data_IF_419803035538
#
_entry.id   IF_419803035538
#
_cell.length_a   1.000
_cell.length_b   1.000
_cell.length_c   1.000
_cell.angle_alpha   90.00
_cell.angle_beta   90.00
_cell.angle_gamma   90.00
#
_symmetry.space_group_name_H-M   'P 1'
#
loop_
_entity.id
_entity.type
_entity.pdbx_description
1 polymer ?
#
# COMPACT_ATOMS: atom_id res chain seq x y z
N UNK A 1 14.24 -8.21 -38.43
CA UNK A 1 14.03 -8.05 -37.71
C UNK A 1 13.83 -9.37 -36.88
N UNK A 2 14.81 -9.15 -35.74
CA UNK A 2 14.19 -10.58 -34.47
C UNK A 2 13.29 -10.58 -34.68
N UNK A 3 12.00 -11.96 -34.45
CA UNK A 3 11.32 -11.71 -33.59
C UNK A 3 11.31 -12.12 -32.35
N UNK A 4 10.48 -11.03 -31.70
CA UNK A 4 10.60 -10.80 -30.12
C UNK A 4 9.49 -12.14 -29.74
N UNK A 5 10.27 -12.99 -28.76
CA UNK A 5 8.97 -14.23 -27.89
C UNK A 5 8.77 -13.28 -27.49
N UNK A 6 7.36 -13.23 -27.20
CA UNK A 6 6.96 -12.80 -26.02
C UNK A 6 6.15 -13.99 -25.22
N UNK A 7 6.40 -13.53 -24.01
CA UNK A 7 5.87 -14.52 -22.42
C UNK A 7 4.62 -14.89 -22.40
N UNK A 8 3.52 -15.77 -22.01
CA UNK A 8 2.32 -15.85 -21.71
C UNK A 8 1.46 -14.95 -21.46
N UNK A 9 2.15 -13.64 -19.95
CA UNK A 9 1.53 -12.62 -20.06
C UNK A 9 1.21 -11.64 -20.95
N UNK A 10 2.22 -11.38 -21.65
CA UNK A 10 2.67 -10.36 -22.81
C UNK A 10 1.84 -10.95 -24.05
N UNK A 11 1.85 -12.34 -24.41
CA UNK A 11 0.96 -12.63 -25.55
C UNK A 11 -0.85 -12.42 -25.22
N UNK A 12 -1.16 -12.87 -23.91
CA UNK A 12 -2.51 -12.91 -23.40
C UNK A 12 -3.07 -10.61 -23.48
N UNK A 13 -1.93 -10.28 -22.75
CA UNK A 13 -2.07 -8.66 -23.33
C UNK A 13 -2.23 -8.45 -24.70
N UNK A 14 -1.51 -8.92 -25.44
CA UNK A 14 -1.28 -8.53 -26.92
C UNK A 14 -3.08 -9.01 -27.67
N UNK A 15 -3.53 -10.28 -27.03
CA UNK A 15 -4.36 -10.74 -27.46
C UNK A 15 -5.69 -9.64 -27.38
N UNK A 16 -5.89 -9.33 -26.07
CA UNK A 16 -6.60 -8.29 -25.56
C UNK A 16 -6.76 -6.86 -25.97
N UNK A 17 -5.28 -6.84 -26.80
CA UNK A 17 -5.32 -5.14 -26.84
C UNK A 17 -6.31 -4.28 -27.79
N UNK A 18 -7.21 -5.24 -28.47
CA UNK A 18 -7.78 -4.76 -29.41
C UNK A 18 -9.22 -4.14 -29.47
N UNK A 19 -9.41 -4.90 -28.21
CA UNK A 19 -10.80 -4.82 -26.93
C UNK A 19 -10.42 -3.71 -26.34
N UNK A 20 -9.20 -2.57 -25.96
CA UNK A 20 -8.98 -1.68 -24.89
C UNK A 20 -9.23 -0.43 -25.97
N UNK A 21 -10.33 0.46 -25.76
CA UNK A 21 -10.91 1.27 -26.04
C UNK A 21 -10.07 2.99 -25.30
N UNK A 22 -9.73 3.58 -25.93
CA UNK A 22 -9.32 4.68 -25.77
C UNK A 22 -10.63 5.40 -24.58
N UNK A 23 -10.14 5.62 -23.45
CA UNK A 23 -11.11 5.98 -22.39
C UNK A 23 -11.81 7.66 -22.34
N UNK A 24 -12.70 8.13 -22.79
CA UNK A 24 -13.54 9.25 -23.01
C UNK A 24 -12.67 10.42 -22.34
N UNK A 25 -12.53 11.51 -23.05
CA UNK A 25 -11.51 12.92 -22.33
C UNK A 25 -12.24 13.01 -20.89
N UNK A 26 -13.51 12.65 -20.98
CA UNK A 26 -14.67 13.03 -19.48
C UNK A 26 -13.43 12.10 -18.23
N UNK A 27 -12.99 10.88 -18.54
CA UNK A 27 -12.90 9.72 -17.85
C UNK A 27 -11.16 10.15 -17.74
N UNK A 28 -10.68 10.36 -18.76
CA UNK A 28 -9.05 11.02 -18.60
C UNK A 28 -9.05 12.00 -17.29
N UNK A 29 -9.51 12.82 -17.59
CA UNK A 29 -9.54 13.94 -17.10
C UNK A 29 -9.84 13.73 -15.62
N UNK A 30 -10.78 13.00 -15.16
CA UNK A 30 -11.44 12.29 -14.04
C UNK A 30 -10.05 11.47 -13.02
N UNK A 31 -9.22 10.62 -14.33
CA UNK A 31 -8.16 9.37 -13.28
C UNK A 31 -6.63 11.03 -13.62
N UNK A 32 -6.90 12.02 -14.57
CA UNK A 32 -5.83 12.75 -13.97
C UNK A 32 -5.61 13.57 -12.79
N UNK A 33 -6.87 14.07 -12.67
CA UNK A 33 -6.88 14.69 -11.48
C UNK A 33 -6.84 13.87 -10.47
N UNK A 34 -7.56 12.65 -10.15
CA UNK A 34 -7.62 11.66 -8.67
C UNK A 34 -5.63 11.55 -8.51
N UNK A 35 -4.98 11.52 -9.86
CA UNK A 35 -3.75 11.16 -10.08
C UNK A 35 -2.91 11.95 -9.34
N UNK A 36 -2.54 13.43 -9.76
CA UNK A 36 -2.50 14.32 -9.35
C UNK A 36 -3.07 15.02 -7.76
N UNK A 37 -3.97 14.53 -7.73
CA UNK A 37 -4.01 14.50 -6.27
C UNK A 37 -3.70 13.99 -5.31
N UNK A 38 -3.50 12.65 -5.78
CA UNK A 38 -2.57 11.40 -5.16
C UNK A 38 -1.27 11.74 -4.77
N UNK A 39 -0.50 12.46 -5.93
CA UNK A 39 0.87 12.69 -5.78
C UNK A 39 1.03 14.03 -5.25
N UNK A 40 0.23 14.90 -4.89
CA UNK A 40 0.52 16.02 -3.40
C UNK A 40 1.12 15.42 -2.44
N UNK A 41 2.48 16.05 -2.57
CA UNK A 41 3.12 15.56 -0.87
C UNK A 41 3.35 16.71 -0.18
N UNK A 42 3.50 16.71 1.06
CA UNK A 42 3.80 17.58 2.46
C UNK A 42 4.64 17.09 2.85
N UNK A 43 5.83 17.93 2.87
CA UNK A 43 7.11 17.31 3.78
C UNK A 43 6.76 17.86 4.89
N UNK A 44 7.26 16.41 6.18
CA UNK A 44 7.33 16.81 7.55
C UNK A 44 8.77 16.38 7.79
N UNK A 45 9.20 17.15 8.77
CA UNK A 45 10.58 16.81 10.25
C UNK A 45 9.97 15.88 10.99
N UNK A 46 10.64 15.08 11.20
CA UNK A 46 10.26 14.05 12.60
C UNK A 46 11.38 13.72 13.45
N UNK A 47 11.66 14.26 14.75
CA UNK A 47 12.51 13.46 15.26
C UNK A 47 12.74 12.20 15.87
N UNK A 48 13.22 11.22 15.89
CA UNK A 48 13.34 10.26 16.28
C UNK A 48 14.90 9.75 17.30
N UNK A 49 14.64 9.20 18.45
CA UNK A 49 16.03 8.60 18.88
C UNK A 49 16.47 7.19 17.99
N UNK A 50 17.48 7.18 18.55
CA UNK A 50 18.29 5.95 17.70
C UNK A 50 17.63 5.00 17.26
N UNK A 51 17.06 4.52 18.81
CA UNK A 51 16.82 2.98 19.15
C UNK A 51 15.36 2.79 17.89
N UNK A 52 14.89 3.72 18.25
CA UNK A 52 13.33 3.64 17.50
C UNK A 52 13.28 3.60 15.88
N UNK A 53 14.35 4.96 15.35
CA UNK A 53 14.39 4.58 13.95
C UNK A 53 14.89 3.23 13.43
N UNK A 54 16.55 2.55 14.45
CA UNK A 54 16.65 1.09 13.70
C UNK A 54 15.61 0.09 13.81
N UNK A 55 14.59 0.09 14.97
CA UNK A 55 13.79 -0.66 15.03
C UNK A 55 12.64 -0.53 13.96
N UNK A 56 12.39 1.08 13.51
CA UNK A 56 11.68 0.82 12.36
C UNK A 56 12.46 0.16 11.02
N UNK A 57 13.44 0.66 10.47
CA UNK A 57 14.51 0.45 9.50
C UNK A 57 14.53 -1.35 9.42
N UNK A 58 14.23 -1.80 10.65
CA UNK A 58 14.49 -3.64 10.70
C UNK A 58 13.30 -4.04 9.81
N UNK A 59 11.98 -3.61 10.30
CA UNK A 59 10.75 -3.72 10.31
C UNK A 59 10.44 -3.46 9.00
N UNK A 60 11.30 -2.91 8.64
CA UNK A 60 10.39 -1.94 6.96
C UNK A 60 11.37 -3.14 5.96
N UNK A 61 12.95 -3.10 6.51
CA UNK A 61 13.47 -4.50 5.43
C UNK A 61 12.69 -5.39 5.72
N UNK A 62 12.25 -6.06 6.99
CA UNK A 62 11.25 -7.19 6.72
C UNK A 62 9.97 -7.45 5.81
N UNK A 63 9.27 -6.09 5.75
CA UNK A 63 8.29 -6.15 4.69
C UNK A 63 8.64 -5.92 3.51
N UNK A 64 10.28 -5.25 3.14
CA UNK A 64 10.77 -5.54 1.55
C UNK A 64 10.50 -3.95 1.50
N UNK A 65 10.21 -2.96 2.16
CA UNK A 65 9.97 -1.69 1.81
C UNK A 65 11.32 -0.67 2.50
N UNK A 66 11.06 0.60 1.49
CA UNK A 66 11.76 1.65 2.25
C UNK A 66 11.67 2.11 3.31
N UNK A 67 12.87 2.30 4.73
CA UNK A 67 12.33 2.60 5.72
C UNK A 67 11.30 4.15 5.59
N UNK A 68 11.47 5.17 4.64
CA UNK A 68 10.46 6.78 4.57
C UNK A 68 9.14 5.67 4.09
N UNK A 69 8.88 4.99 3.45
CA UNK A 69 7.60 4.55 2.78
C UNK A 69 7.01 3.77 4.06
N UNK A 70 7.94 3.14 4.63
CA UNK A 70 7.06 2.01 5.38
C UNK A 70 6.45 3.47 7.04
N UNK A 71 7.26 4.01 6.74
CA UNK A 71 6.95 5.49 8.08
C UNK A 71 5.43 6.01 7.61
N UNK A 72 5.64 6.42 6.15
CA UNK A 72 4.23 6.71 5.52
C UNK A 72 2.95 5.97 5.83
N UNK A 73 2.83 4.73 5.49
CA UNK A 73 2.28 3.83 5.32
C UNK A 73 1.78 3.53 6.51
N UNK A 74 2.65 3.42 7.44
CA UNK A 74 2.16 3.72 8.95
C UNK A 74 0.89 4.81 9.50
N UNK A 75 1.80 6.00 8.91
CA UNK A 75 0.90 7.40 9.54
C UNK A 75 -0.36 7.28 8.62
N UNK A 76 -0.53 6.88 7.46
CA UNK A 76 -1.63 6.88 6.41
C UNK A 76 -2.87 5.53 7.34
N UNK A 77 -2.42 4.32 7.43
CA UNK A 77 -3.02 3.05 8.15
C UNK A 77 -3.89 4.30 9.17
N UNK A 78 -2.74 4.73 10.63
CA UNK A 78 -3.40 5.18 11.62
C UNK A 78 -4.02 6.07 11.43
N UNK A 79 -3.98 7.14 10.56
CA UNK A 79 -4.76 8.55 10.26
C UNK A 79 -6.38 7.91 9.54
N UNK A 80 -6.30 6.87 9.19
CA UNK A 80 -7.57 5.85 8.38
C UNK A 80 -8.37 4.95 9.70
N UNK A 81 -7.97 5.05 10.57
CA UNK A 81 -8.36 3.92 11.23
C UNK A 81 -7.97 2.77 11.16
N UNK A 82 -7.07 2.21 10.13
CA UNK A 82 -6.43 1.19 9.31
C UNK A 82 -5.71 0.17 10.18
N UNK A 83 -5.34 0.92 11.21
CA UNK A 83 -4.17 -0.09 11.81
C UNK A 83 -4.05 -0.58 13.03
N UNK A 84 -4.16 -1.91 12.50
CA UNK A 84 -5.09 -3.35 13.71
C UNK A 84 -3.60 -3.17 14.43
N UNK A 85 -3.90 -3.00 15.92
CA UNK A 85 -2.45 -4.11 16.24
C UNK A 85 -3.12 -5.65 16.74
N UNK A 86 -2.47 -6.06 16.37
CA UNK A 86 -2.57 -7.45 16.76
C UNK A 86 -2.90 -7.88 18.14
N UNK A 87 -2.21 -7.33 18.75
CA UNK A 87 -1.68 -7.70 20.30
C UNK A 87 -3.39 -7.10 21.08
N UNK A 88 -3.85 -5.79 20.31
CA UNK A 88 -5.33 -5.65 21.17
C UNK A 88 -6.55 -6.80 20.59
N UNK A 89 -5.53 -7.22 19.41
CA UNK A 89 -7.18 -8.16 18.60
C UNK A 89 -7.07 -9.65 19.98
N UNK A 90 -5.65 -9.97 19.90
CA UNK A 90 -5.70 -11.04 20.70
C UNK A 90 -6.17 -11.05 22.40
N UNK A 91 -5.94 -9.48 22.81
CA UNK A 91 -6.60 -9.46 23.77
C UNK A 91 -8.21 -9.55 24.00
N UNK A 92 -9.15 -8.78 22.96
CA UNK A 92 -9.62 -8.84 22.64
C UNK A 92 -10.96 -10.17 22.52
N UNK A 93 -10.02 -11.07 21.67
CA UNK A 93 -10.54 -12.45 21.64
C UNK A 93 -9.98 -12.79 23.04
N UNK A 94 -9.66 -12.86 23.47
CA UNK A 94 -9.07 -13.57 24.98
C UNK A 94 -10.37 -13.59 26.08
N UNK A 95 -10.54 -12.16 26.10
CA UNK A 95 -11.83 -11.53 26.33
C UNK A 95 -12.81 -12.20 26.33
N UNK A 96 -13.65 -12.25 24.95
CA UNK A 96 -14.38 -12.91 24.63
C UNK A 96 -13.97 -14.66 24.72
N UNK A 97 -13.55 -15.40 25.26
CA UNK A 97 -12.94 -16.43 25.39
C UNK A 97 -13.39 -16.78 26.81
N UNK A 98 -13.05 -15.81 27.77
CA UNK A 98 -13.32 -15.82 28.98
C UNK A 98 -14.82 -16.10 29.34
N UNK A 99 -15.57 -14.82 28.84
CA UNK A 99 -17.02 -14.58 29.02
C UNK A 99 -17.57 -15.63 28.11
N UNK A 100 -17.54 -16.23 27.66
CA UNK A 100 -18.64 -17.70 26.82
C UNK A 100 -18.22 -18.93 28.00
N UNK A 101 -17.56 -18.58 29.35
CA UNK A 101 -17.87 -19.99 29.71
C UNK A 101 -18.46 -19.44 31.03
N UNK A 102 -19.54 -19.24 31.12
CA UNK A 102 -20.93 -19.28 32.25
C UNK A 102 -21.98 -20.01 31.13
#
# INVERSE_FOLDING_TARGET
MSKIKLDNFEQEIENEAEEYSTASKKTQARVKKIISQANEKNRITLRLNNQTLEAIKRKAQEEGLPYQTFISSILYKYANDKLMDEKHILKSLRMLSKQNVI
#
